data_IF_680167326423
#
_entry.id   IF_680167326423
#
_cell.length_a   1.000
_cell.length_b   1.000
_cell.length_c   1.000
_cell.angle_alpha   90.00
_cell.angle_beta   90.00
_cell.angle_gamma   90.00
#
_symmetry.space_group_name_H-M   'P 1'
#
loop_
_entity.id
_entity.type
_entity.pdbx_description
1 polymer ?
#
# COMPACT_ATOMS: atom_id res chain seq x y z
N UNK A 1 4.25 -8.70 -4.45
CA UNK A 1 5.48 -8.94 -5.02
C UNK A 1 6.23 -8.33 -5.83
N UNK A 2 7.15 -7.29 -5.42
CA UNK A 2 7.08 -5.88 -6.18
C UNK A 2 8.83 -6.74 -6.78
N UNK A 3 8.65 -6.71 -8.37
CA UNK A 3 9.53 -6.62 -8.97
C UNK A 3 9.93 -5.94 -10.32
N UNK A 4 11.20 -5.75 -10.59
CA UNK A 4 12.16 -4.84 -11.82
C UNK A 4 12.45 -5.98 -12.52
N UNK A 5 12.87 -6.13 -13.22
CA UNK A 5 14.08 -6.37 -14.02
C UNK A 5 15.30 -6.96 -13.46
N UNK A 6 15.48 -6.33 -12.31
CA UNK A 6 16.94 -6.75 -11.82
C UNK A 6 17.08 -6.71 -10.70
N UNK A 7 15.49 -6.12 -9.62
CA UNK A 7 15.30 -6.84 -8.05
C UNK A 7 14.19 -7.35 -7.73
N UNK A 8 13.82 -8.20 -7.03
CA UNK A 8 12.76 -8.53 -6.83
C UNK A 8 12.60 -8.71 -4.89
N UNK A 9 11.52 -8.39 -4.53
CA UNK A 9 11.51 -8.18 -2.99
C UNK A 9 9.80 -8.62 -2.64
N UNK A 10 10.21 -9.38 -1.50
CA UNK A 10 9.06 -10.04 -0.83
C UNK A 10 8.63 -9.56 1.12
N UNK A 11 8.22 -8.83 1.14
CA UNK A 11 7.74 -8.32 2.65
C UNK A 11 6.49 -9.03 3.09
N UNK A 12 6.74 -9.64 4.81
CA UNK A 12 5.99 -9.74 5.22
C UNK A 12 4.94 -9.17 6.36
N UNK A 13 3.73 -8.89 5.62
CA UNK A 13 2.55 -7.25 6.16
C UNK A 13 1.50 -8.46 7.51
N UNK A 14 1.69 -7.87 8.20
CA UNK A 14 0.28 -8.23 8.70
C UNK A 14 -0.46 -6.65 8.26
N UNK A 15 -1.87 -6.69 8.08
CA UNK A 15 -2.80 -5.59 7.72
C UNK A 15 -3.94 -5.30 8.46
N UNK A 16 -4.51 -4.08 9.23
CA UNK A 16 -5.72 -4.02 9.52
C UNK A 16 -6.64 -3.53 8.70
N UNK A 17 -8.26 -3.55 8.68
CA UNK A 17 -8.55 -3.14 8.39
C UNK A 17 -8.82 -1.66 8.04
N UNK A 18 -8.49 -0.88 8.59
CA UNK A 18 -8.27 0.28 8.77
C UNK A 18 -7.06 0.79 7.98
N UNK A 19 -6.11 -0.17 7.44
CA UNK A 19 -5.08 -0.36 6.29
C UNK A 19 -5.95 0.17 5.20
N UNK A 20 -6.81 -1.09 4.83
CA UNK A 20 -7.51 -0.95 3.70
C UNK A 20 -8.21 -0.19 3.42
N UNK A 21 -8.96 0.67 4.15
CA UNK A 21 -9.28 2.12 4.24
C UNK A 21 -8.48 3.03 3.59
N UNK A 22 -7.50 3.22 4.25
CA UNK A 22 -6.50 4.23 4.28
C UNK A 22 -5.80 3.69 2.76
N UNK A 23 -5.62 2.59 2.04
CA UNK A 23 -5.09 2.32 0.83
C UNK A 23 -5.78 3.30 -0.16
N UNK A 24 -7.27 2.85 -0.09
CA UNK A 24 -8.53 3.14 -0.73
C UNK A 24 -8.58 5.05 -0.77
N UNK A 25 -8.16 5.48 0.02
CA UNK A 25 -8.19 6.67 0.56
C UNK A 25 -6.89 7.78 -0.73
N UNK A 26 -6.03 6.45 -0.05
CA UNK A 26 -4.68 6.48 -0.86
C UNK A 26 -4.56 6.50 -2.41
N UNK A 27 -5.18 5.58 -2.93
CA UNK A 27 -5.92 5.49 -4.64
C UNK A 27 -6.03 6.59 -5.34
N UNK A 28 -7.74 7.21 -4.39
CA UNK A 28 -8.05 8.35 -4.80
C UNK A 28 -7.46 9.77 -5.13
N UNK A 29 -6.11 10.09 -3.93
CA UNK A 29 -5.24 10.87 -3.77
C UNK A 29 -4.19 11.07 -4.98
N UNK A 30 -3.69 9.47 -5.82
CA UNK A 30 -2.93 9.06 -7.05
C UNK A 30 -3.68 9.61 -7.92
N UNK A 31 -5.18 9.09 -7.83
CA UNK A 31 -6.16 9.60 -9.36
C UNK A 31 -6.25 10.98 -9.18
N UNK A 32 -5.88 11.84 -8.57
CA UNK A 32 -6.31 13.39 -8.19
C UNK A 32 -4.55 13.86 -8.58
N UNK A 33 -3.71 13.05 -9.19
CA UNK A 33 -2.35 13.01 -8.80
C UNK A 33 -1.54 13.51 -8.14
N UNK A 34 -2.02 13.04 -6.66
CA UNK A 34 -0.82 13.60 -5.70
C UNK A 34 -0.50 12.28 -4.91
N UNK A 35 1.28 13.17 -4.64
CA UNK A 35 1.52 11.93 -3.63
C UNK A 35 0.45 11.83 -2.47
N UNK A 36 1.46 10.06 -1.89
CA UNK A 36 0.68 9.43 -1.49
C UNK A 36 1.93 8.76 -0.39
N UNK A 37 1.41 8.88 1.10
CA UNK A 37 2.00 7.91 1.73
C UNK A 37 1.09 6.33 2.95
N UNK A 38 1.50 5.78 2.43
CA UNK A 38 0.54 4.46 3.05
C UNK A 38 1.09 3.55 4.09
N UNK A 39 0.65 3.66 5.65
CA UNK A 39 0.70 3.12 6.71
C UNK A 39 2.14 4.11 7.21
N UNK A 40 1.82 5.50 7.48
CA UNK A 40 2.55 6.99 7.98
C UNK A 40 2.27 6.44 9.60
N UNK A 41 1.80 5.69 9.90
CA UNK A 41 1.54 5.63 11.45
C UNK A 41 2.29 4.68 12.39
N UNK A 42 3.91 4.66 12.15
CA UNK A 42 5.06 4.00 12.62
C UNK A 42 4.76 2.77 12.38
N UNK A 43 4.07 1.88 11.97
CA UNK A 43 4.06 0.69 11.57
C UNK A 43 4.73 0.11 10.46
N UNK A 44 5.81 0.28 10.33
CA UNK A 44 6.72 -0.36 9.26
C UNK A 44 6.22 -1.75 8.65
N UNK A 45 5.95 -1.64 7.47
CA UNK A 45 6.82 -1.05 6.68
C UNK A 45 5.81 -0.09 5.88
N UNK A 46 6.15 1.03 5.52
CA UNK A 46 5.85 2.35 4.67
C UNK A 46 5.81 2.11 3.22
N UNK A 47 4.86 2.65 2.44
CA UNK A 47 4.66 2.69 0.79
C UNK A 47 4.34 4.13 0.57
N UNK A 48 5.55 4.69 -0.33
CA UNK A 48 5.07 6.19 -0.83
C UNK A 48 5.29 6.09 -2.16
N UNK A 49 3.98 7.15 -3.00
CA UNK A 49 4.17 6.48 -4.61
C UNK A 49 3.97 8.17 -4.62
N UNK A 50 4.76 8.80 -5.77
CA UNK A 50 4.90 9.88 -6.35
C UNK A 50 4.34 10.28 -7.75
N UNK A 51 3.68 11.20 -8.12
CA UNK A 51 2.72 11.13 -9.60
C UNK A 51 3.87 11.46 -10.66
N UNK A 52 4.43 12.07 -10.62
CA UNK A 52 5.58 12.35 -11.53
C UNK A 52 7.19 12.49 -10.53
N UNK A 53 7.62 11.66 -11.39
CA UNK A 53 9.03 12.65 -10.87
C UNK A 53 10.38 13.28 -12.21
N UNK A 54 10.70 14.16 -11.96
CA UNK A 54 11.16 14.76 -13.37
C UNK A 54 12.40 14.30 -13.41
N UNK A 55 13.31 13.91 -12.40
CA UNK A 55 14.33 13.72 -12.53
C UNK A 55 14.79 12.10 -13.30
N UNK A 56 13.19 11.14 -12.82
CA UNK A 56 13.38 10.25 -13.25
C UNK A 56 12.31 9.77 -14.65
N UNK A 57 11.50 10.61 -14.92
CA UNK A 57 10.80 11.00 -15.74
C UNK A 57 9.91 9.90 -15.50
N UNK A 58 9.69 9.27 -14.68
CA UNK A 58 8.66 8.35 -14.06
C UNK A 58 7.74 8.45 -12.43
N UNK A 59 6.88 7.30 -12.46
CA UNK A 59 6.30 7.68 -11.15
C UNK A 59 7.19 6.94 -10.46
N UNK A 60 7.40 7.51 -8.93
CA UNK A 60 8.69 7.03 -8.00
C UNK A 60 7.78 6.24 -6.83
N UNK A 61 8.56 5.22 -6.62
CA UNK A 61 7.67 3.80 -5.77
C UNK A 61 9.23 3.84 -4.71
N UNK A 62 8.81 4.27 -3.43
CA UNK A 62 9.44 3.91 -2.44
C UNK A 62 8.55 3.18 -1.27
N UNK A 63 9.58 1.64 -0.64
CA UNK A 63 9.04 1.11 -0.04
C UNK A 63 10.19 1.18 1.12
N UNK A 64 9.68 1.46 2.53
CA UNK A 64 10.70 1.76 4.05
C UNK A 64 9.79 0.72 4.83
N UNK A 65 11.09 0.22 5.27
CA UNK A 65 10.87 -1.31 6.25
C UNK A 65 12.08 -0.67 7.65
N UNK A 66 12.11 0.62 7.96
CA UNK A 66 12.64 0.80 8.92
C UNK A 66 12.81 -0.17 10.48
N UNK A 67 11.82 -0.26 10.58
CA UNK A 67 10.97 -1.03 11.93
C UNK A 67 11.74 -2.33 11.45
N UNK A 68 11.69 -3.16 11.00
CA UNK A 68 12.18 -4.47 10.82
C UNK A 68 13.31 -5.22 10.28
N UNK A 69 13.66 -4.60 8.68
CA UNK A 69 14.61 -5.42 7.97
C UNK A 69 16.04 -4.16 7.65
N UNK A 70 14.82 -2.81 8.07
CA UNK A 70 16.08 -1.30 7.69
C UNK A 70 16.05 -1.26 6.10
N UNK A 71 15.60 -1.70 5.44
CA UNK A 71 15.50 -1.71 4.17
C UNK A 71 14.79 -0.56 3.57
N UNK A 72 15.57 -0.09 2.15
CA UNK A 72 14.93 1.60 1.82
C UNK A 72 15.48 0.76 0.54
N UNK A 73 13.50 0.58 -0.19
CA UNK A 73 13.73 0.58 -2.11
C UNK A 73 13.40 1.55 -2.44
N UNK A 74 13.72 1.88 -3.38
CA UNK A 74 13.83 3.32 -4.32
C UNK A 74 13.22 2.65 -6.21
N UNK A 75 12.74 2.62 -6.38
CA UNK A 75 11.95 2.39 -7.58
C UNK A 75 11.28 3.30 -9.05
N UNK A 76 11.91 3.87 -9.57
CA UNK A 76 11.39 4.62 -10.72
C UNK A 76 10.95 3.77 -11.57
N UNK A 77 9.29 3.43 -11.61
CA UNK A 77 8.28 2.84 -12.27
C UNK A 77 7.36 3.32 -13.61
N UNK A 78 7.49 2.90 -14.65
CA UNK A 78 6.33 2.94 -15.54
C UNK A 78 5.14 1.89 -15.22
N UNK A 79 4.03 3.33 -14.64
CA UNK A 79 2.91 2.04 -14.13
C UNK A 79 1.72 2.17 -15.55
N UNK A 80 1.86 1.04 -16.04
CA UNK A 80 0.28 0.76 -16.88
C UNK A 80 -0.80 2.25 -16.85
N UNK A 81 -1.47 2.45 -18.21
CA UNK A 81 -2.90 3.02 -18.02
C UNK A 81 -3.67 2.00 -17.19
N UNK A 82 -4.55 2.90 -16.39
CA UNK A 82 -5.59 1.98 -15.36
C UNK A 82 -5.03 1.51 -14.78
N UNK A 83 -3.68 1.41 -14.15
CA UNK A 83 -3.13 0.77 -12.84
C UNK A 83 -4.03 1.15 -11.51
N UNK A 84 -4.39 2.28 -11.35
CA UNK A 84 -5.39 2.67 -10.08
C UNK A 84 -6.81 1.94 -10.09
N UNK A 85 -7.64 2.03 -11.36
CA UNK A 85 -8.22 0.90 -11.76
C UNK A 85 -8.21 -0.59 -11.37
N UNK A 86 -7.31 -1.37 -11.47
CA UNK A 86 -6.98 -2.66 -11.25
C UNK A 86 -6.35 -2.75 -9.77
N UNK A 87 -5.92 -1.55 -9.46
CA UNK A 87 -5.28 -1.34 -7.96
C UNK A 87 -6.83 -1.78 -7.24
N UNK A 88 -7.91 -0.86 -7.33
CA UNK A 88 -9.71 -0.90 -7.23
C UNK A 88 -9.82 -2.24 -6.49
N UNK A 89 -9.75 -2.73 -8.01
CA UNK A 89 -10.40 -3.81 -7.52
C UNK A 89 -9.74 -4.69 -7.39
N UNK A 90 -8.39 -4.83 -7.46
CA UNK A 90 -7.68 -5.68 -6.48
C UNK A 90 -8.24 -5.72 -4.91
N UNK A 91 -8.09 -4.43 -4.46
CA UNK A 91 -8.78 -3.80 -3.16
C UNK A 91 -10.30 -4.13 -3.04
N UNK A 92 -11.09 -4.33 -3.28
CA UNK A 92 -12.55 -4.95 -3.87
C UNK A 92 -12.38 -6.28 -3.54
N UNK A 93 -11.72 -7.21 -3.85
CA UNK A 93 -11.36 -8.51 -4.02
C UNK A 93 -11.17 -8.92 -2.91
N UNK A 94 -9.87 -8.16 -2.44
CA UNK A 94 -8.77 -8.63 -0.69
C UNK A 94 -10.50 -8.18 0.56
N UNK A 95 -11.12 -7.67 0.22
CA UNK A 95 -12.86 -6.66 1.10
C UNK A 95 -13.48 -7.65 1.13
N UNK A 96 -13.66 -8.31 0.09
CA UNK A 96 -14.50 -9.75 -0.24
C UNK A 96 -14.18 -10.65 0.85
N UNK A 97 -12.87 -11.26 0.61
CA UNK A 97 -12.27 -12.41 1.32
C UNK A 97 -11.71 -12.32 2.41
N UNK A 98 -11.81 -10.74 3.10
CA UNK A 98 -11.98 -10.79 4.14
C UNK A 98 -11.83 -11.65 5.58
N UNK A 99 -11.53 -11.36 6.56
CA UNK A 99 -11.60 -12.52 7.97
C UNK A 99 -13.02 -11.27 8.34
N UNK A 100 -13.97 -11.47 8.09
CA UNK A 100 -15.47 -11.01 8.45
C UNK A 100 -15.40 -11.24 10.04
N UNK A 101 -14.86 -12.46 10.70
CA UNK A 101 -14.90 -13.13 11.51
C UNK A 101 -14.60 -12.22 13.04
N UNK A 102 -13.70 -11.08 13.23
CA UNK A 102 -13.13 -10.55 13.51
C UNK A 102 -13.49 -8.68 13.74
N UNK A 103 -14.10 -8.58 14.01
CA UNK A 103 -14.39 -6.98 14.23
C UNK A 103 -13.74 -6.23 15.19
N UNK A 104 -13.54 -5.09 14.67
CA UNK A 104 -13.01 -4.28 15.60
C UNK A 104 -13.79 -3.68 16.18
N UNK A 105 -14.49 -3.68 17.57
CA UNK A 105 -15.33 -3.28 18.28
C UNK A 105 -15.20 -1.75 19.12
N UNK A 106 -13.56 -1.57 19.28
CA UNK A 106 -13.55 -0.27 19.87
C UNK A 106 -11.69 -0.18 19.48
N UNK A 107 -10.90 0.68 19.37
CA UNK A 107 -9.65 1.12 19.04
C UNK A 107 -8.72 0.02 19.75
N UNK A 108 -7.91 -1.05 18.56
CA UNK A 108 -7.22 -2.28 19.34
C UNK A 108 -8.11 -3.18 20.16
N UNK A 109 -9.16 -3.48 20.20
CA UNK A 109 -10.20 -4.32 20.75
C UNK A 109 -11.19 -4.90 19.64
N UNK A 110 -11.22 -6.54 19.57
CA UNK A 110 -11.16 -7.36 18.30
C UNK A 110 -11.99 -8.49 19.14
N UNK A 111 -13.17 -8.12 18.47
CA UNK A 111 -14.48 -9.29 18.75
C UNK A 111 -15.00 -10.44 17.77
N UNK A 112 -15.16 -11.32 18.00
CA UNK A 112 -15.29 -12.69 16.99
C UNK A 112 -16.59 -12.44 16.73
N UNK A 113 -17.60 -12.29 15.85
CA UNK A 113 -18.71 -12.29 14.74
C UNK A 113 -18.76 -13.84 14.78
N UNK A 114 -20.64 -13.99 15.83
CA UNK A 114 -20.76 -15.20 16.37
C UNK A 114 -21.75 -15.61 15.18
#
# INVERSE_FOLDING_TARGET
MVTSSFVGGRLALALLPSDLEKWSRALDLLAAGQDICWRDDDHSPEIKIQSYDEEHEAVTVRVEDLGSSCVSVFLPMSLDEGWIDEQRKLLGQVLQEWPSEVLESSPGAYEWRR
#
